data_IF_149237154287
#
_entry.id   IF_149237154287
#
_cell.length_a   1.000
_cell.length_b   1.000
_cell.length_c   1.000
_cell.angle_alpha   90.00
_cell.angle_beta   90.00
_cell.angle_gamma   90.00
#
_symmetry.space_group_name_H-M   'P 1'
#
loop_
_entity.id
_entity.type
_entity.pdbx_description
1 polymer ?
#
# COMPACT_ATOMS: atom_id res chain seq x y z
N UNK A 1 -4.70 -9.96 22.42
CA UNK A 1 -4.93 -11.12 23.49
C UNK A 1 -4.98 -12.54 22.84
N UNK A 2 -4.14 -13.29 23.39
CA UNK A 2 -4.59 -14.93 22.78
C UNK A 2 -4.73 -15.64 24.58
N UNK A 3 -6.32 -15.52 24.46
CA UNK A 3 -6.68 -16.52 25.14
C UNK A 3 -6.62 -17.76 24.72
N UNK A 4 -6.33 -19.03 25.45
CA UNK A 4 -6.52 -20.57 24.79
C UNK A 4 -8.12 -20.91 25.65
N UNK A 5 -8.86 -21.03 24.76
CA UNK A 5 -10.42 -21.23 24.97
C UNK A 5 -10.27 -22.97 25.57
N UNK A 6 -9.09 -23.59 24.93
CA UNK A 6 -9.44 -25.05 25.10
C UNK A 6 -9.55 -25.26 26.12
N UNK A 7 -8.22 -24.40 27.14
CA UNK A 7 -8.27 -24.91 29.18
C UNK A 7 -8.78 -23.72 29.70
N UNK A 8 -9.33 -22.99 29.03
CA UNK A 8 -10.63 -21.56 30.50
C UNK A 8 -11.24 -22.07 31.13
N UNK A 9 -11.55 -21.79 32.13
CA UNK A 9 -12.50 -22.18 33.82
C UNK A 9 -12.58 -20.44 34.03
N UNK A 10 -13.58 -20.37 34.97
CA UNK A 10 -13.85 -18.96 35.82
C UNK A 10 -12.53 -18.92 36.58
N UNK A 11 -11.95 -19.51 36.82
CA UNK A 11 -10.52 -19.26 37.79
C UNK A 11 -9.83 -18.55 37.10
N UNK A 12 -9.53 -18.15 36.12
CA UNK A 12 -8.90 -17.45 35.12
C UNK A 12 -9.40 -15.94 34.80
N UNK A 13 -10.80 -15.82 35.53
CA UNK A 13 -11.24 -14.36 34.99
C UNK A 13 -10.56 -13.22 36.68
N UNK A 14 -10.82 -12.17 36.37
CA UNK A 14 -10.57 -11.16 36.68
C UNK A 14 -10.97 -11.20 37.98
N UNK A 15 -10.91 -10.44 38.97
CA UNK A 15 -11.70 -10.12 40.17
C UNK A 15 -12.94 -8.84 39.81
N UNK A 16 -12.67 -7.73 39.00
CA UNK A 16 -13.23 -6.95 38.02
C UNK A 16 -13.28 -6.52 36.86
N UNK A 17 -14.22 -5.70 36.03
CA UNK A 17 -14.17 -5.97 34.63
C UNK A 17 -12.81 -5.07 34.56
N UNK A 18 -12.20 -4.77 33.16
CA UNK A 18 -11.15 -4.08 32.72
C UNK A 18 -11.43 -3.72 31.15
N UNK A 19 -10.15 -3.65 30.30
CA UNK A 19 -10.29 -3.31 29.20
C UNK A 19 -10.47 -4.30 28.34
N UNK A 20 -10.28 -5.69 28.60
CA UNK A 20 -10.44 -7.13 28.32
C UNK A 20 -12.01 -7.55 29.11
N UNK A 21 -12.33 -7.52 29.50
CA UNK A 21 -13.50 -8.39 30.45
C UNK A 21 -14.52 -7.27 30.56
N UNK A 22 -15.68 -7.73 29.86
CA UNK A 22 -17.22 -7.62 30.31
C UNK A 22 -18.05 -8.35 30.82
N UNK A 23 -18.29 -7.96 32.27
CA UNK A 23 -19.14 -8.94 32.77
C UNK A 23 -21.15 -8.82 32.87
N UNK A 24 -21.10 -9.68 33.06
CA UNK A 24 -22.54 -8.94 32.78
C UNK A 24 -23.63 -10.75 33.97
N UNK A 25 -24.43 -9.90 34.38
CA UNK A 25 -25.21 -10.86 35.86
C UNK A 25 -26.22 -11.78 34.47
N UNK A 26 -26.82 -13.12 35.61
CA UNK A 26 -27.52 -13.91 34.60
C UNK A 26 -28.94 -13.37 35.29
N UNK A 27 -29.01 -12.52 35.73
CA UNK A 27 -30.27 -11.40 36.22
C UNK A 27 -30.63 -10.66 34.92
N UNK A 28 -29.49 -10.41 33.94
CA UNK A 28 -30.14 -9.45 32.46
C UNK A 28 -31.09 -10.19 31.89
N UNK A 29 -32.08 -9.48 31.62
CA UNK A 29 -33.09 -10.01 30.53
C UNK A 29 -32.26 -10.51 29.14
N UNK A 30 -32.95 -11.54 28.68
CA UNK A 30 -32.54 -11.73 27.04
C UNK A 30 -32.05 -10.66 26.08
N UNK A 31 -33.03 -9.90 26.01
CA UNK A 31 -33.04 -9.45 24.75
C UNK A 31 -32.07 -7.68 24.75
N UNK A 32 -31.98 -7.51 26.56
CA UNK A 32 -30.90 -6.36 26.84
C UNK A 32 -29.30 -6.91 26.61
N UNK A 33 -29.21 -8.43 26.91
CA UNK A 33 -27.99 -9.32 27.00
C UNK A 33 -27.43 -8.99 25.24
N UNK A 34 -28.86 -9.36 24.62
CA UNK A 34 -28.16 -9.07 23.52
C UNK A 34 -27.90 -7.85 22.60
N UNK A 35 -28.60 -7.01 23.24
CA UNK A 35 -28.04 -5.80 22.52
C UNK A 35 -26.42 -5.03 23.23
N UNK A 36 -26.28 -5.73 24.78
CA UNK A 36 -25.34 -5.68 25.29
C UNK A 36 -24.03 -6.21 24.40
N UNK A 37 -24.09 -7.22 24.06
CA UNK A 37 -23.80 -8.47 23.79
C UNK A 37 -23.35 -7.83 22.52
N UNK A 38 -23.79 -7.58 21.43
CA UNK A 38 -24.12 -7.20 20.02
C UNK A 38 -22.95 -5.60 20.44
N UNK A 39 -23.12 -5.02 21.39
CA UNK A 39 -22.31 -3.59 21.20
C UNK A 39 -21.02 -3.99 22.01
N UNK A 40 -20.99 -4.91 22.83
CA UNK A 40 -19.60 -5.54 23.18
C UNK A 40 -18.57 -6.15 22.05
N UNK A 41 -18.70 -6.56 21.49
CA UNK A 41 -18.95 -7.25 20.07
C UNK A 41 -17.88 -6.53 19.48
N UNK A 42 -18.97 -5.31 18.88
CA UNK A 42 -18.04 -4.26 18.05
C UNK A 42 -17.04 -3.36 19.03
N UNK A 43 -17.20 -3.08 19.94
CA UNK A 43 -16.29 -2.26 21.09
C UNK A 43 -14.95 -3.25 21.13
N UNK A 44 -14.94 -4.91 21.42
CA UNK A 44 -14.09 -5.80 21.88
C UNK A 44 -13.18 -5.48 20.58
N UNK A 45 -13.89 -5.17 19.17
CA UNK A 45 -13.22 -6.14 17.51
C UNK A 45 -12.63 -4.31 17.18
N UNK A 46 -12.88 -3.25 17.74
CA UNK A 46 -12.63 -2.15 17.41
C UNK A 46 -11.10 -2.06 18.78
N UNK A 47 -11.10 -2.41 19.92
CA UNK A 47 -10.18 -1.75 20.71
C UNK A 47 -9.30 -2.91 21.10
N UNK A 48 -8.79 -3.92 20.45
CA UNK A 48 -7.56 -4.67 20.12
C UNK A 48 -8.18 -6.06 21.15
N UNK A 49 -9.41 -6.64 20.51
CA UNK A 49 -10.30 -8.11 21.75
C UNK A 49 -10.65 -7.64 22.49
N UNK A 50 -11.02 -8.66 23.53
CA UNK A 50 -11.99 -8.99 24.44
C UNK A 50 -12.82 -10.11 24.80
N UNK A 51 -12.92 -10.30 26.12
CA UNK A 51 -13.86 -11.56 26.32
C UNK A 51 -15.23 -10.53 27.14
N UNK A 52 -16.26 -11.04 26.91
CA UNK A 52 -17.64 -10.70 27.09
C UNK A 52 -18.58 -11.71 28.09
N UNK A 53 -18.36 -11.93 29.04
CA UNK A 53 -18.42 -12.86 30.00
C UNK A 53 -20.46 -12.64 30.48
N UNK A 54 -21.29 -13.91 30.51
CA UNK A 54 -22.31 -13.51 31.19
C UNK A 54 -22.70 -14.77 31.97
N UNK A 55 -23.68 -14.39 33.20
CA UNK A 55 -24.02 -15.46 33.81
C UNK A 55 -23.15 -15.09 34.70
N UNK A 56 -22.40 -14.02 35.34
CA UNK A 56 -21.09 -14.01 36.23
C UNK A 56 -21.43 -12.48 37.11
N UNK A 57 -21.49 -12.19 38.18
CA UNK A 57 -21.52 -10.78 38.96
C UNK A 57 -20.40 -9.67 38.51
N UNK A 58 -20.70 -8.67 38.90
CA UNK A 58 -19.36 -7.86 39.10
C UNK A 58 -17.78 -7.92 39.24
N UNK A 59 -17.78 -9.49 40.29
CA UNK A 59 -16.62 -9.54 40.42
C UNK A 59 -15.77 -10.77 39.90
N UNK A 60 -16.67 -11.23 38.60
CA UNK A 60 -16.72 -12.36 38.05
C UNK A 60 -17.08 -13.57 38.49
N UNK A 61 -17.80 -14.00 39.33
CA UNK A 61 -18.29 -14.92 40.09
C UNK A 61 -19.29 -15.47 39.71
N UNK A 62 -19.73 -17.00 39.25
CA UNK A 62 -20.85 -17.62 38.35
C UNK A 62 -22.37 -17.04 39.38
N UNK A 63 -23.43 -16.44 38.67
CA UNK A 63 -24.56 -16.03 39.84
C UNK A 63 -25.80 -16.47 39.08
N UNK A 64 -25.70 -17.99 39.17
CA UNK A 64 -26.69 -18.94 38.92
C UNK A 64 -26.45 -19.48 37.40
N UNK A 65 -25.58 -18.84 36.94
CA UNK A 65 -25.57 -19.06 35.33
C UNK A 65 -26.58 -18.21 34.56
N UNK A 66 -26.54 -18.70 32.94
CA UNK A 66 -27.79 -18.57 31.97
C UNK A 66 -27.86 -20.26 31.61
N UNK A 67 -29.40 -19.93 31.17
CA UNK A 67 -30.52 -21.28 31.29
C UNK A 67 -29.72 -21.91 29.69
N UNK A 68 -29.41 -22.62 29.43
CA UNK A 68 -28.76 -23.55 28.18
C UNK A 68 -29.56 -23.40 26.99
N UNK A 69 -30.91 -23.14 26.98
CA UNK A 69 -31.54 -22.35 25.90
C UNK A 69 -32.47 -21.24 26.47
N UNK A 70 -32.25 -20.41 25.41
CA UNK A 70 -33.00 -19.16 24.84
C UNK A 70 -34.15 -19.12 24.42
N UNK A 71 -35.35 -19.28 24.79
CA UNK A 71 -36.27 -19.83 24.10
C UNK A 71 -36.16 -21.44 23.32
N UNK A 72 -36.68 -21.05 22.21
CA UNK A 72 -35.98 -22.39 21.42
C UNK A 72 -34.88 -22.71 20.93
N UNK A 73 -33.83 -22.05 21.46
CA UNK A 73 -32.53 -21.73 20.59
C UNK A 73 -31.92 -22.32 21.69
N UNK A 74 -30.16 -22.96 21.71
CA UNK A 74 -29.29 -23.62 22.09
C UNK A 74 -28.51 -22.05 22.20
N UNK A 75 -28.04 -21.77 24.05
CA UNK A 75 -27.61 -20.85 23.89
C UNK A 75 -26.29 -20.17 23.51
N UNK A 76 -25.50 -21.21 23.10
CA UNK A 76 -24.30 -20.47 21.86
C UNK A 76 -24.42 -20.19 20.85
N UNK A 77 -25.65 -21.24 20.27
CA UNK A 77 -26.26 -20.60 18.79
C UNK A 77 -26.96 -19.17 18.67
N UNK A 78 -27.48 -19.35 19.34
CA UNK A 78 -27.94 -17.81 19.79
C UNK A 78 -27.00 -16.68 20.11
N UNK A 79 -26.20 -16.52 20.81
CA UNK A 79 -24.85 -16.02 21.03
C UNK A 79 -23.99 -15.64 19.58
N UNK A 80 -24.01 -16.78 18.61
CA UNK A 80 -23.39 -16.58 17.44
C UNK A 80 -24.27 -15.80 16.32
N UNK A 81 -25.71 -16.30 16.74
CA UNK A 81 -26.45 -15.14 15.99
C UNK A 81 -26.28 -13.82 16.37
N UNK A 82 -26.03 -13.67 17.09
CA UNK A 82 -25.70 -12.21 17.51
C UNK A 82 -24.34 -11.43 17.18
N UNK A 83 -23.56 -12.50 17.66
CA UNK A 83 -22.34 -11.65 17.20
C UNK A 83 -22.18 -11.34 14.98
N UNK A 84 -22.82 -12.83 14.55
CA UNK A 84 -22.81 -12.32 13.11
C UNK A 84 -24.09 -11.20 12.77
N UNK A 85 -24.84 -10.77 13.88
CA UNK A 85 -25.46 -9.43 13.19
C UNK A 85 -24.21 -8.03 13.05
N UNK A 86 -22.94 -8.08 14.00
CA UNK A 86 -21.70 -6.74 13.69
C UNK A 86 -21.11 -7.46 12.84
N UNK A 87 -21.05 -6.07 11.60
CA UNK A 87 -20.37 -5.57 10.25
C UNK A 87 -19.38 -4.87 9.89
N UNK A 88 -17.98 -5.45 10.19
CA UNK A 88 -17.66 -6.84 8.98
C UNK A 88 -18.20 -7.87 10.43
N UNK A 89 -18.18 -9.00 10.10
CA UNK A 89 -18.08 -9.73 11.24
C UNK A 89 -16.62 -9.95 11.76
N UNK A 90 -16.42 -9.59 13.33
CA UNK A 90 -14.80 -9.78 13.82
C UNK A 90 -14.27 -11.43 13.58
N UNK A 91 -13.07 -12.03 13.60
CA UNK A 91 -13.13 -12.92 14.66
C UNK A 91 -13.58 -13.29 15.72
N UNK A 92 -13.97 -14.52 15.80
CA UNK A 92 -14.29 -15.04 17.36
C UNK A 92 -14.43 -16.54 17.85
N UNK A 93 -14.36 -16.52 19.30
CA UNK A 93 -14.90 -17.65 19.75
C UNK A 93 -15.58 -17.96 21.03
N UNK A 94 -16.71 -18.93 20.85
CA UNK A 94 -17.84 -19.11 22.14
C UNK A 94 -17.53 -20.46 22.81
N UNK A 95 -17.41 -20.16 24.16
CA UNK A 95 -17.59 -21.38 24.83
C UNK A 95 -18.49 -21.08 26.37
N UNK A 96 -18.91 -22.15 26.35
CA UNK A 96 -20.01 -22.92 27.33
C UNK A 96 -19.43 -23.38 28.76
N UNK A 97 -19.38 -22.44 29.91
CA UNK A 97 -19.22 -23.18 31.07
C UNK A 97 -19.80 -23.37 31.97
N UNK A 98 -20.07 -24.99 32.75
CA UNK A 98 -20.93 -25.64 33.18
C UNK A 98 -20.54 -26.06 34.78
N UNK A 99 -18.91 -25.87 34.86
CA UNK A 99 -18.22 -26.36 36.05
C UNK A 99 -18.17 -24.83 36.77
N UNK A 100 -18.59 -24.59 37.84
CA UNK A 100 -17.90 -22.96 38.71
C UNK A 100 -16.54 -22.69 38.86
N UNK A 101 -15.88 -24.21 39.34
CA UNK A 101 -14.62 -24.58 39.85
C UNK A 101 -14.31 -23.58 40.99
N UNK A 102 -15.45 -23.39 42.11
CA UNK A 102 -15.34 -22.82 43.14
C UNK A 102 -15.42 -21.15 42.93
N UNK A 103 -15.79 -20.47 41.60
CA UNK A 103 -16.04 -19.10 41.84
C UNK A 103 -17.83 -18.79 41.59
N UNK A 104 -18.35 -19.30 42.53
CA UNK A 104 -19.49 -19.04 42.77
C UNK A 104 -20.76 -20.38 42.32
N UNK A 105 -21.62 -19.94 41.74
CA UNK A 105 -22.79 -21.27 41.71
C UNK A 105 -23.04 -21.01 40.39
N UNK A 106 -23.11 -21.96 39.44
CA UNK A 106 -24.01 -22.37 38.51
C UNK A 106 -25.13 -23.59 38.61
N UNK A 107 -26.57 -22.78 38.60
CA UNK A 107 -27.73 -24.25 38.57
C UNK A 107 -27.71 -25.22 37.57
N UNK A 108 -28.74 -26.44 37.67
CA UNK A 108 -28.73 -27.20 36.96
C UNK A 108 -29.46 -26.78 35.62
N UNK A 109 -28.58 -27.15 34.40
CA UNK A 109 -29.45 -26.43 32.99
C UNK A 109 -29.16 -25.34 32.56
N UNK A 110 -27.92 -24.74 33.35
CA UNK A 110 -27.79 -23.27 33.58
C UNK A 110 -25.83 -23.25 33.07
N UNK A 111 -25.52 -22.39 32.55
CA UNK A 111 -23.67 -22.22 32.58
C UNK A 111 -23.68 -20.88 32.20
N UNK A 112 -22.38 -20.59 32.29
CA UNK A 112 -21.41 -19.41 32.06
C UNK A 112 -21.70 -19.02 30.58
N UNK A 113 -21.59 -18.08 29.89
CA UNK A 113 -21.63 -17.80 28.45
C UNK A 113 -20.45 -17.08 27.99
N UNK A 114 -19.38 -17.78 27.13
CA UNK A 114 -18.24 -16.80 27.10
C UNK A 114 -18.28 -16.76 25.88
N UNK A 115 -17.68 -15.31 25.61
CA UNK A 115 -17.41 -14.88 23.99
C UNK A 115 -16.33 -14.01 23.89
N UNK A 116 -15.54 -14.84 23.14
CA UNK A 116 -14.17 -14.05 22.99
C UNK A 116 -13.67 -13.51 21.80
N UNK A 117 -13.69 -11.88 21.44
CA UNK A 117 -12.96 -11.61 20.45
C UNK A 117 -11.96 -11.21 20.37
N UNK A 118 -11.20 -11.24 19.03
CA UNK A 118 -9.54 -11.54 18.67
C UNK A 118 -9.52 -9.84 18.19
N UNK A 119 -8.59 -9.34 18.24
CA UNK A 119 -8.11 -8.50 17.28
C UNK A 119 -8.16 -8.28 16.27
N UNK A 120 -9.17 -6.98 15.96
CA UNK A 120 -9.87 -7.27 14.28
C UNK A 120 -9.03 -6.07 13.29
N UNK A 121 -8.51 -6.47 12.28
CA UNK A 121 -7.97 -4.94 11.16
C UNK A 121 -8.63 -5.03 10.23
N UNK A 122 -9.82 -5.55 10.45
CA UNK A 122 -10.76 -5.15 9.13
C UNK A 122 -11.95 -4.32 9.78
N UNK A 123 -11.65 -3.89 11.05
CA UNK A 123 -12.95 -2.83 11.45
C UNK A 123 -12.94 -1.20 10.69
N UNK A 124 -13.65 -0.46 10.74
CA UNK A 124 -14.67 -0.58 11.75
C UNK A 124 -15.83 -1.31 11.63
N UNK A 125 -15.97 -2.08 12.95
CA UNK A 125 -17.31 -3.05 13.41
C UNK A 125 -18.09 -2.31 14.16
N UNK A 126 -19.38 -2.17 13.18
CA UNK A 126 -20.56 -1.85 13.60
C UNK A 126 -21.29 -3.15 14.49
N UNK A 127 -22.13 -2.08 15.54
CA UNK A 127 -23.26 -3.06 16.15
C UNK A 127 -24.83 -2.75 15.43
N UNK A 128 -25.65 -3.98 16.25
CA UNK A 128 -27.11 -4.04 15.59
C UNK A 128 -27.78 -2.65 15.29
N UNK A 129 -27.40 -1.71 16.05
CA UNK A 129 -28.17 -0.37 16.34
C UNK A 129 -27.69 0.67 14.75
N UNK A 130 -26.89 -0.34 13.93
CA UNK A 130 -25.84 1.13 13.07
C UNK A 130 -24.83 1.83 13.50
N UNK A 131 -24.14 1.60 15.24
CA UNK A 131 -23.25 2.54 16.16
C UNK A 131 -21.95 1.67 15.96
N UNK A 132 -20.88 2.25 16.19
CA UNK A 132 -19.77 2.03 16.52
C UNK A 132 -19.19 2.01 17.90
N UNK A 133 -18.74 0.63 18.53
CA UNK A 133 -18.11 1.30 19.83
C UNK A 133 -17.15 0.97 19.93
N UNK A 134 -16.37 1.20 21.15
CA UNK A 134 -15.00 1.48 21.78
C UNK A 134 -14.61 0.72 23.00
N UNK A 135 -14.10 0.29 23.37
CA UNK A 135 -13.50 -0.23 24.95
C UNK A 135 -12.93 1.21 25.52
N UNK A 136 -13.46 2.14 26.74
CA UNK A 136 -12.98 2.87 27.36
C UNK A 136 -12.66 2.37 28.68
N UNK A 137 -12.02 1.96 29.07
CA UNK A 137 -11.50 1.55 30.44
C UNK A 137 -12.46 0.02 30.48
N UNK A 138 -13.07 -0.17 31.41
CA UNK A 138 -14.21 -1.04 31.81
C UNK A 138 -15.32 -1.04 30.94
N UNK A 139 -15.74 -0.03 30.55
CA UNK A 139 -16.73 0.73 29.85
C UNK A 139 -16.81 0.50 28.27
N UNK A 140 -18.12 0.10 27.53
CA UNK A 140 -18.73 -0.34 26.16
C UNK A 140 -19.27 1.27 26.06
N UNK A 141 -17.97 2.22 25.10
CA UNK A 141 -19.24 3.15 24.82
C UNK A 141 -18.98 3.23 23.27
N UNK A 142 -20.09 4.31 23.05
CA UNK A 142 -20.22 4.76 21.69
C UNK A 142 -19.25 5.48 20.77
N UNK A 143 -18.59 5.60 19.84
CA UNK A 143 -17.57 5.81 19.01
C UNK A 143 -17.57 7.28 18.58
N UNK A 144 -17.20 8.08 18.97
CA UNK A 144 -16.78 9.75 17.91
C UNK A 144 -16.49 9.25 16.91
N UNK A 145 -16.68 10.27 16.03
CA UNK A 145 -16.39 10.06 14.03
C UNK A 145 -14.37 10.36 14.35
N UNK A 146 -14.43 11.03 14.91
CA UNK A 146 -12.85 10.80 14.64
C UNK A 146 -12.14 9.53 14.98
N UNK A 147 -12.83 8.79 15.90
CA UNK A 147 -12.26 7.51 16.25
C UNK A 147 -12.84 6.45 15.12
N UNK A 148 -13.85 6.85 14.91
CA UNK A 148 -14.32 5.87 13.68
C UNK A 148 -13.30 6.11 12.47
N UNK A 149 -13.03 7.55 12.27
CA UNK A 149 -12.22 7.56 10.92
C UNK A 149 -10.44 7.10 11.11
N UNK A 150 -10.14 7.02 12.19
CA UNK A 150 -8.90 6.56 13.15
C UNK A 150 -8.92 5.06 12.90
N UNK A 151 -9.73 4.24 13.07
CA UNK A 151 -10.24 2.89 12.84
C UNK A 151 -10.23 2.10 10.86
N UNK A 152 -10.71 3.70 10.39
CA UNK A 152 -10.58 3.02 9.16
C UNK A 152 -9.06 3.33 8.50
N UNK A 153 -8.50 4.27 8.67
CA UNK A 153 -7.19 4.69 8.47
C UNK A 153 -5.99 3.32 8.93
N UNK A 154 -6.61 2.63 10.57
CA UNK A 154 -5.74 1.72 10.86
C UNK A 154 -6.01 0.19 10.15
N UNK A 155 -7.24 0.27 9.01
CA UNK A 155 -7.40 -0.64 8.49
C UNK A 155 -6.14 -1.18 7.06
N UNK A 156 -5.94 -0.16 6.62
CA UNK A 156 -4.77 0.14 5.81
C UNK A 156 -3.74 0.00 6.25
N UNK A 157 -3.55 0.12 7.42
CA UNK A 157 -1.73 -0.24 8.14
C UNK A 157 -2.21 -1.54 8.47
N UNK A 158 -1.98 -2.27 7.56
CA UNK A 158 -0.98 -3.96 7.71
C UNK A 158 0.31 -3.30 7.85
N UNK A 159 1.09 -4.59 8.68
CA UNK A 159 1.96 -4.95 8.63
C UNK A 159 2.57 -5.17 6.98
N UNK A 160 3.85 -4.48 6.94
CA UNK A 160 4.34 -4.97 5.34
C UNK A 160 4.34 -6.70 5.64
N UNK A 161 4.36 -6.93 4.76
CA UNK A 161 4.27 -8.66 4.10
C UNK A 161 5.03 -8.77 3.21
N UNK A 162 6.13 -9.19 3.35
CA UNK A 162 7.27 -9.48 1.67
C UNK A 162 6.89 -10.90 1.39
N UNK A 163 6.80 -10.98 -0.10
CA UNK A 163 7.71 -12.46 -0.20
C UNK A 163 7.87 -12.34 -1.37
N UNK A 164 8.82 -14.00 -2.12
CA UNK A 164 9.88 -13.81 -2.93
C UNK A 164 8.97 -14.44 -4.17
N UNK A 165 8.94 -14.35 -5.15
CA UNK A 165 8.71 -15.23 -6.51
C UNK A 165 9.68 -15.35 -7.39
N UNK A 166 10.20 -16.74 -7.21
CA UNK A 166 11.09 -17.29 -8.35
C UNK A 166 10.98 -18.40 -9.23
N UNK A 167 10.97 -17.69 -10.30
CA UNK A 167 10.94 -18.59 -11.75
C UNK A 167 11.77 -18.27 -12.90
N UNK A 168 10.98 -19.08 -14.14
CA UNK A 168 12.15 -18.79 -15.12
C UNK A 168 10.77 -17.59 -15.99
N UNK A 169 11.66 -16.48 -16.66
CA UNK A 169 11.39 -15.14 -17.02
C UNK A 169 9.96 -15.69 -18.20
N UNK A 170 9.16 -14.81 -18.02
CA UNK A 170 7.87 -15.41 -18.85
C UNK A 170 8.55 -14.79 -20.22
N UNK A 171 8.84 -13.84 -20.72
CA UNK A 171 9.40 -13.44 -21.95
C UNK A 171 10.88 -13.99 -22.71
N UNK A 172 11.99 -14.68 -21.58
CA UNK A 172 12.47 -14.81 -21.87
C UNK A 172 12.96 -15.84 -21.13
N UNK A 173 12.66 -17.55 -21.72
CA UNK A 173 12.24 -18.97 -21.19
C UNK A 173 14.17 -19.05 -20.89
N UNK A 174 14.75 -18.74 -20.76
CA UNK A 174 16.70 -19.04 -21.02
C UNK A 174 16.84 -17.92 -19.26
N UNK A 175 16.12 -17.05 -18.75
CA UNK A 175 16.34 -16.36 -17.63
C UNK A 175 15.52 -16.41 -16.34
N UNK A 176 16.16 -17.06 -15.37
CA UNK A 176 15.52 -16.60 -14.09
C UNK A 176 15.83 -15.57 -13.18
N UNK A 177 14.13 -15.12 -13.07
CA UNK A 177 13.86 -13.97 -12.15
C UNK A 177 13.43 -14.06 -10.56
N UNK A 178 14.29 -13.88 -9.82
CA UNK A 178 13.38 -13.19 -8.63
C UNK A 178 13.40 -12.25 -7.89
N UNK A 179 12.09 -12.05 -7.81
CA UNK A 179 11.06 -11.12 -7.49
C UNK A 179 10.74 -10.91 -5.87
N UNK A 180 10.88 -9.72 -5.30
CA UNK A 180 10.08 -9.00 -4.06
C UNK A 180 9.17 -8.89 -4.03
N UNK A 181 7.79 -9.13 -3.53
CA UNK A 181 6.41 -8.81 -4.04
C UNK A 181 6.17 -8.57 -2.45
N UNK A 182 4.91 -7.42 -2.55
CA UNK A 182 3.95 -7.01 -1.37
C UNK A 182 3.03 -8.27 -1.30
N UNK A 183 2.65 -8.57 -0.18
CA UNK A 183 1.79 -9.41 0.06
C UNK A 183 0.27 -8.32 0.88
N UNK A 184 0.68 -6.99 1.27
CA UNK A 184 -0.09 -5.82 1.67
C UNK A 184 -0.05 -4.89 0.89
N UNK A 185 -1.37 -3.70 1.52
CA UNK A 185 -1.04 -2.49 0.75
C UNK A 185 0.24 -1.57 1.77
N UNK A 186 0.59 -2.30 2.50
CA UNK A 186 1.11 -1.38 3.45
C UNK A 186 2.72 -1.48 3.01
N UNK A 187 3.70 -0.34 2.69
CA UNK A 187 4.64 -0.03 1.93
C UNK A 187 6.07 -1.17 2.88
N UNK A 188 6.91 -1.62 2.96
CA UNK A 188 8.22 -2.01 2.76
C UNK A 188 9.12 -1.31 2.60
N UNK A 189 9.91 -0.17 3.49
CA UNK A 189 10.72 0.67 3.23
C UNK A 189 12.22 0.02 3.86
N UNK A 190 13.28 0.82 3.37
CA UNK A 190 14.74 0.24 3.57
C UNK A 190 14.75 -1.39 3.98
N UNK A 191 14.69 -1.83 2.30
CA UNK A 191 14.47 -3.36 2.12
C UNK A 191 16.14 -4.03 2.08
N UNK A 192 16.42 -4.78 2.56
CA UNK A 192 17.87 -5.25 2.17
C UNK A 192 17.46 -6.66 1.24
N UNK A 193 17.92 -7.18 0.74
CA UNK A 193 18.05 -8.24 0.18
C UNK A 193 19.39 -9.12 -0.27
N UNK A 194 19.66 -10.17 0.41
CA UNK A 194 20.40 -10.75 0.57
C UNK A 194 20.58 -12.63 0.42
N UNK A 195 21.64 -13.30 -0.53
CA UNK A 195 21.30 -14.54 -1.03
C UNK A 195 22.80 -15.25 -0.41
N UNK A 196 22.42 -16.35 0.20
CA UNK A 196 23.52 -16.97 1.31
C UNK A 196 23.37 -18.33 1.11
N UNK A 197 24.63 -18.99 0.23
CA UNK A 197 25.71 -18.81 -0.41
C UNK A 197 25.17 -18.36 -1.62
N UNK A 198 26.42 -17.47 -2.27
CA UNK A 198 26.61 -16.73 -3.37
C UNK A 198 26.29 -17.68 -4.40
N UNK A 199 25.24 -18.17 -5.47
CA UNK A 199 25.35 -18.71 -6.66
C UNK A 199 26.94 -18.53 -7.55
N UNK A 200 27.39 -19.59 -8.15
CA UNK A 200 28.60 -19.45 -8.63
C UNK A 200 28.57 -18.44 -9.80
N UNK A 201 27.73 -18.41 -10.16
CA UNK A 201 27.13 -17.43 -11.59
C UNK A 201 27.37 -15.75 -11.07
N UNK A 202 26.95 -15.85 -9.62
CA UNK A 202 26.55 -14.19 -9.17
C UNK A 202 28.39 -14.37 -8.04
N UNK A 203 29.14 -14.86 -8.26
CA UNK A 203 30.80 -14.54 -7.75
C UNK A 203 31.20 -13.18 -7.51
N UNK A 204 31.13 -12.43 -9.16
CA UNK A 204 31.12 -11.41 -9.20
C UNK A 204 30.65 -10.40 -8.38
N UNK A 205 29.02 -10.44 -8.16
CA UNK A 205 28.18 -9.69 -7.63
C UNK A 205 28.14 -9.73 -5.52
N UNK A 206 29.08 -9.95 -5.48
CA UNK A 206 29.19 -10.61 -3.90
C UNK A 206 29.12 -9.51 -2.99
N UNK A 207 30.05 -8.35 -3.80
CA UNK A 207 30.44 -6.60 -3.49
C UNK A 207 28.47 -5.75 -3.05
N UNK A 208 27.69 -6.40 -4.04
CA UNK A 208 26.46 -5.72 -4.10
C UNK A 208 25.12 -6.01 -3.26
N UNK A 209 25.59 -7.17 -2.44
CA UNK A 209 24.62 -8.00 -1.40
C UNK A 209 25.23 -7.00 -0.19
N UNK A 210 24.00 -6.85 0.10
CA UNK A 210 22.94 -7.23 0.45
C UNK A 210 22.50 -5.80 -0.24
N UNK A 211 21.44 -5.77 -1.10
CA UNK A 211 21.06 -4.98 -2.26
C UNK A 211 20.06 -4.35 -1.35
N UNK A 212 20.38 -2.96 -1.62
CA UNK A 212 19.64 -2.07 -0.79
C UNK A 212 18.30 -1.49 -1.54
N UNK A 213 17.25 -1.82 -1.39
CA UNK A 213 15.76 -0.95 -2.50
C UNK A 213 14.92 -0.33 -1.07
N UNK A 214 14.87 0.76 -1.65
CA UNK A 214 14.20 2.11 -0.21
C UNK A 214 12.64 2.22 -0.37
N UNK A 215 11.96 1.58 -1.26
CA UNK A 215 10.69 1.33 -1.01
C UNK A 215 10.07 -0.53 -2.26
N UNK A 216 9.32 -1.50 -1.01
CA UNK A 216 8.43 -2.38 -2.10
C UNK A 216 7.15 -1.95 -1.27
N UNK A 217 5.94 -2.10 -2.69
CA UNK A 217 4.74 -1.86 -2.01
C UNK A 217 4.37 -3.09 -3.60
N UNK A 218 3.11 -2.72 -3.63
CA UNK A 218 2.08 -3.36 -4.60
C UNK A 218 2.21 -2.80 -5.89
N UNK A 219 2.79 -1.39 -6.06
CA UNK A 219 2.81 -0.92 -7.19
C UNK A 219 4.08 -0.84 -7.74
N UNK A 220 5.10 -1.24 -6.97
CA UNK A 220 6.62 -0.98 -7.03
C UNK A 220 7.09 -2.54 -6.23
N UNK A 221 6.92 -3.65 -6.98
CA UNK A 221 7.74 -4.63 -7.08
C UNK A 221 9.36 -5.04 -7.37
N UNK A 222 10.16 -5.62 -6.71
CA UNK A 222 11.10 -5.43 -6.81
C UNK A 222 11.86 -6.47 -7.66
N UNK A 223 12.52 -6.71 -8.74
CA UNK A 223 12.60 -7.51 -9.96
C UNK A 223 14.13 -7.55 -10.29
N UNK A 224 14.95 -8.82 -9.88
CA UNK A 224 15.84 -8.75 -10.37
C UNK A 224 16.16 -10.60 -11.25
N UNK A 225 17.16 -10.16 -12.29
CA UNK A 225 17.31 -11.30 -13.40
C UNK A 225 18.55 -12.36 -12.52
N UNK A 226 18.46 -13.42 -12.39
CA UNK A 226 19.70 -13.99 -11.39
C UNK A 226 20.77 -14.90 -12.61
N UNK A 227 20.09 -15.46 -13.59
CA UNK A 227 20.64 -16.37 -14.89
C UNK A 227 20.34 -16.92 -15.93
N UNK A 228 21.02 -17.01 -16.78
CA UNK A 228 20.90 -17.64 -18.15
C UNK A 228 20.82 -19.14 -18.15
N UNK A 229 20.28 -20.05 -18.82
CA UNK A 229 19.61 -21.22 -18.70
C UNK A 229 20.66 -22.42 -18.61
N UNK A 230 21.67 -22.40 -19.83
CA UNK A 230 22.50 -23.35 -19.60
C UNK A 230 22.95 -23.91 -18.45
N UNK A 231 22.54 -24.83 -17.62
CA UNK A 231 22.90 -25.34 -16.37
C UNK A 231 22.35 -24.69 -15.38
N UNK A 232 21.88 -23.76 -15.52
CA UNK A 232 21.32 -23.16 -14.08
C UNK A 232 21.25 -24.15 -12.75
N UNK A 233 20.36 -25.06 -12.64
CA UNK A 233 19.80 -25.98 -11.26
C UNK A 233 21.06 -26.21 -10.89
N UNK A 234 22.80 -26.37 -11.57
CA UNK A 234 23.98 -27.12 -11.38
C UNK A 234 24.28 -25.68 -10.86
N UNK A 235 24.33 -24.67 -11.10
CA UNK A 235 25.34 -23.18 -11.33
C UNK A 235 24.97 -22.54 -10.11
N UNK A 236 23.21 -22.56 -10.13
CA UNK A 236 22.66 -21.60 -8.34
C UNK A 236 23.08 -22.77 -7.42
N UNK A 237 23.21 -23.67 -7.46
CA UNK A 237 23.64 -24.43 -6.66
C UNK A 237 22.21 -25.12 -5.52
N UNK A 238 22.67 -25.78 -4.51
CA UNK A 238 21.26 -26.13 -3.39
C UNK A 238 21.85 -25.85 -2.28
N UNK A 239 20.62 -25.30 -1.72
CA UNK A 239 20.35 -24.89 -0.18
C UNK A 239 21.06 -23.56 -0.15
N UNK A 240 20.20 -22.21 -1.35
CA UNK A 240 20.69 -21.04 -1.25
C UNK A 240 19.60 -20.56 -0.24
N UNK A 241 19.77 -20.02 0.59
CA UNK A 241 18.75 -18.72 1.35
C UNK A 241 18.71 -17.40 0.78
N UNK A 242 17.42 -17.07 1.05
CA UNK A 242 16.97 -15.88 0.84
C UNK A 242 16.64 -15.13 2.18
N UNK A 243 17.29 -13.90 2.33
CA UNK A 243 16.93 -13.04 3.04
C UNK A 243 16.65 -11.69 3.02
N UNK A 244 15.87 -11.52 3.35
CA UNK A 244 14.84 -10.21 3.12
C UNK A 244 14.90 -9.50 4.40
N UNK A 245 15.03 -8.20 4.66
CA UNK A 245 15.34 -7.78 5.87
C UNK A 245 14.00 -5.86 5.36
N UNK A 246 13.86 -5.89 6.05
CA UNK A 246 12.66 -4.54 5.78
C UNK A 246 11.80 -3.82 7.08
N UNK A 247 12.14 -2.45 7.02
CA UNK A 247 11.00 -1.86 8.22
C UNK A 247 9.68 -1.70 7.88
N UNK A 248 8.49 -1.18 8.45
CA UNK A 248 7.34 -0.22 8.01
C UNK A 248 7.81 1.16 8.14
N UNK A 249 6.56 1.90 7.92
CA UNK A 249 6.58 3.07 8.24
C UNK A 249 6.39 3.64 9.51
N UNK A 250 6.39 3.09 10.84
CA UNK A 250 6.19 3.10 12.19
C UNK A 250 7.72 3.02 12.38
N UNK A 251 8.71 2.24 11.84
CA UNK A 251 10.27 1.75 12.08
C UNK A 251 10.42 0.66 12.81
N UNK A 252 9.37 -0.36 12.64
CA UNK A 252 9.83 -2.14 13.09
C UNK A 252 10.69 -2.53 12.26
N UNK A 253 11.38 -3.25 12.17
CA UNK A 253 11.96 -4.34 11.67
C UNK A 253 11.43 -5.82 11.51
N UNK A 254 11.58 -6.06 10.25
CA UNK A 254 10.90 -7.04 9.65
C UNK A 254 11.96 -8.01 9.52
N UNK A 255 11.88 -9.60 8.98
CA UNK A 255 13.07 -10.75 8.47
C UNK A 255 12.30 -11.61 7.79
N UNK A 256 12.40 -12.10 6.34
CA UNK A 256 12.31 -12.79 5.72
C UNK A 256 12.77 -13.80 5.41
N UNK A 257 12.57 -14.77 5.57
CA UNK A 257 14.02 -15.95 5.29
C UNK A 257 13.13 -17.33 4.54
N UNK A 258 13.67 -17.82 3.19
CA UNK A 258 13.02 -19.30 2.74
C UNK A 258 14.28 -19.58 1.84
N UNK A 259 14.51 -21.00 1.73
CA UNK A 259 15.04 -21.60 0.81
C UNK A 259 14.65 -21.53 -0.63
N UNK A 260 15.18 -21.58 -1.87
CA UNK A 260 15.28 -21.19 -3.06
C UNK A 260 15.93 -22.26 -3.93
N UNK A 261 14.69 -22.73 -4.36
CA UNK A 261 15.08 -23.88 -5.26
C UNK A 261 13.87 -23.66 -6.50
N UNK A 262 15.60 -23.81 -7.84
CA UNK A 262 14.53 -24.03 -8.88
C UNK A 262 13.89 -25.36 -9.46
N UNK A 263 13.76 -26.15 -8.55
CA UNK A 263 13.49 -27.47 -8.97
C UNK A 263 11.36 -26.95 -8.29
N UNK A 264 10.69 -27.09 -9.29
CA UNK A 264 9.19 -26.84 -9.16
C UNK A 264 8.89 -25.37 -9.70
N UNK A 265 9.76 -24.46 -9.97
CA UNK A 265 9.36 -23.13 -10.86
C UNK A 265 8.88 -23.51 -12.27
N UNK A 266 7.49 -23.25 -12.35
CA UNK A 266 7.14 -23.85 -13.38
C UNK A 266 7.00 -22.26 -14.22
N UNK A 267 6.98 -21.78 -15.54
CA UNK A 267 6.67 -20.82 -16.43
C UNK A 267 5.19 -20.81 -16.44
N UNK A 268 4.53 -19.19 -16.37
CA UNK A 268 3.34 -19.68 -16.40
C UNK A 268 2.80 -20.70 -17.59
N UNK A 269 1.84 -21.41 -17.02
CA UNK A 269 1.53 -22.56 -18.13
C UNK A 269 0.21 -22.08 -19.27
N UNK A 270 0.55 -21.55 -20.19
CA UNK A 270 -0.90 -21.15 -20.81
C UNK A 270 -1.12 -22.43 -21.29
N UNK A 271 -2.30 -23.50 -20.77
CA UNK A 271 -3.42 -24.19 -21.00
C UNK A 271 -4.17 -23.88 -22.36
N UNK A 272 -3.86 -22.77 -23.08
CA UNK A 272 -4.46 -22.00 -24.85
C UNK A 272 -3.92 -22.63 -25.62
N UNK A 273 -4.46 -23.53 -26.05
CA UNK A 273 -3.53 -24.08 -27.20
C UNK A 273 -4.43 -22.94 -28.74
N UNK A 274 -4.74 -21.89 -28.21
CA UNK A 274 -5.09 -20.77 -29.10
C UNK A 274 -4.75 -19.93 -28.64
N UNK A 275 -3.84 -19.43 -29.14
CA UNK A 275 -3.79 -17.95 -30.17
C UNK A 275 -4.86 -16.71 -29.57
N UNK A 276 -4.88 -16.59 -28.29
CA UNK A 276 -5.47 -15.92 -27.73
C UNK A 276 -4.95 -14.54 -27.61
N UNK A 277 -3.80 -14.70 -27.22
CA UNK A 277 -2.92 -13.39 -27.07
C UNK A 277 -2.31 -13.05 -27.88
N UNK A 278 -2.30 -13.86 -29.04
CA UNK A 278 -2.19 -13.41 -30.70
C UNK A 278 -3.28 -12.70 -30.96
N UNK A 279 -4.57 -13.21 -30.70
CA UNK A 279 -5.68 -12.42 -31.43
C UNK A 279 -6.20 -11.58 -30.62
N UNK A 280 -5.57 -11.26 -29.25
CA UNK A 280 -5.79 -9.63 -28.16
C UNK A 280 -4.96 -8.76 -28.85
N UNK A 281 -4.15 -9.58 -28.58
CA UNK A 281 -2.69 -8.41 -29.97
C UNK A 281 -3.46 -7.86 -30.91
N UNK A 282 -4.25 -8.57 -31.57
CA UNK A 282 -4.38 -8.29 -33.33
C UNK A 282 -5.63 -7.50 -32.79
N UNK A 283 -6.17 -7.77 -31.90
CA UNK A 283 -7.52 -6.94 -31.61
C UNK A 283 -7.35 -5.73 -31.14
N UNK A 284 -5.87 -5.46 -30.32
CA UNK A 284 -5.54 -4.13 -29.40
C UNK A 284 -5.04 -3.41 -30.68
N UNK A 285 -4.15 -3.93 -32.02
CA UNK A 285 -3.92 -3.59 -32.76
C UNK A 285 -5.05 -3.09 -33.85
N UNK A 286 -5.85 -3.65 -33.88
CA UNK A 286 -7.21 -3.26 -34.90
C UNK A 286 -7.75 -1.81 -34.22
N UNK A 287 -7.74 -2.27 -32.73
CA UNK A 287 -8.52 -1.34 -31.61
C UNK A 287 -7.51 0.29 -31.65
N UNK A 288 -6.35 -0.28 -31.44
CA UNK A 288 -5.25 1.02 -32.07
C UNK A 288 -5.19 2.21 -32.96
N UNK A 289 -5.52 0.81 -34.17
CA UNK A 289 -5.76 1.39 -35.73
C UNK A 289 -7.08 2.24 -35.83
N UNK A 290 -8.28 1.61 -35.05
CA UNK A 290 -9.48 2.63 -35.02
C UNK A 290 -9.67 3.85 -34.32
N UNK A 291 -8.39 3.79 -33.43
CA UNK A 291 -8.84 4.97 -32.13
C UNK A 291 -7.64 5.74 -32.96
N UNK A 292 -6.65 5.28 -33.66
CA UNK A 292 -6.04 6.04 -34.52
C UNK A 292 -6.42 6.91 -35.57
N UNK A 293 -7.79 6.26 -36.25
CA UNK A 293 -8.54 6.56 -37.13
C UNK A 293 -9.63 7.41 -36.44
N UNK A 294 -9.95 7.53 -35.17
CA UNK A 294 -11.11 7.89 -34.40
C UNK A 294 -10.34 9.03 -33.61
N UNK A 295 -9.13 9.37 -34.04
CA UNK A 295 -8.31 11.00 -33.40
C UNK A 295 -9.22 11.90 -33.89
N UNK A 296 -10.11 11.87 -33.32
CA UNK A 296 -10.72 13.47 -33.58
C UNK A 296 -10.08 14.42 -32.03
N UNK A 297 -9.43 15.73 -32.13
CA UNK A 297 -9.24 16.28 -31.15
C UNK A 297 -10.22 16.17 -29.50
N UNK A 298 -9.96 15.25 -28.83
CA UNK A 298 -10.76 15.08 -27.30
C UNK A 298 -9.57 16.06 -26.31
N UNK A 299 -10.68 17.08 -25.72
CA UNK A 299 -10.78 17.59 -24.96
C UNK A 299 -9.73 17.61 -23.62
N UNK A 300 -8.56 18.54 -23.19
CA UNK A 300 -7.65 18.49 -22.31
C UNK A 300 -8.59 18.37 -20.79
N UNK A 301 -8.17 17.13 -20.13
CA UNK A 301 -8.30 17.21 -18.58
C UNK A 301 -6.57 17.74 -17.95
N UNK A 302 -6.99 18.61 -17.58
CA UNK A 302 -5.75 19.65 -16.52
C UNK A 302 -5.06 18.35 -15.63
N UNK A 303 -3.95 17.75 -15.35
CA UNK A 303 -3.17 17.51 -14.55
C UNK A 303 -2.98 18.73 -13.35
N UNK A 304 -2.99 18.39 -12.17
CA UNK A 304 -2.39 18.75 -10.82
C UNK A 304 -0.85 19.45 -11.00
N UNK A 305 -1.05 20.61 -10.57
CA UNK A 305 0.20 21.18 -10.75
C UNK A 305 1.04 20.87 -8.78
N UNK A 306 1.60 20.34 -9.21
CA UNK A 306 2.81 20.50 -8.21
C UNK A 306 3.59 21.80 -7.69
N UNK A 307 3.25 21.94 -6.29
CA UNK A 307 3.95 23.27 -5.99
C UNK A 307 5.96 23.23 -5.76
N UNK A 308 6.48 23.82 -6.75
CA UNK A 308 7.82 23.21 -6.85
C UNK A 308 8.71 24.10 -5.87
N UNK A 309 9.84 24.36 -4.81
CA UNK A 309 10.51 24.76 -4.46
C UNK A 309 11.09 25.88 -5.07
N UNK A 310 10.64 27.11 -4.83
CA UNK A 310 11.73 28.48 -5.86
C UNK A 310 13.44 28.08 -5.79
N UNK A 311 13.61 28.09 -7.13
CA UNK A 311 15.45 28.18 -7.41
C UNK A 311 16.14 28.94 -6.80
N UNK A 312 17.11 28.72 -5.63
CA UNK A 312 17.85 30.03 -5.27
C UNK A 312 19.10 30.30 -6.01
N UNK A 313 19.56 31.86 -6.12
CA UNK A 313 20.29 32.57 -6.92
C UNK A 313 21.24 31.84 -7.20
N UNK A 314 22.20 30.85 -6.73
CA UNK A 314 23.30 29.89 -6.73
C UNK A 314 23.20 29.05 -7.64
N UNK A 315 21.87 28.70 -8.30
CA UNK A 315 21.55 27.84 -9.28
C UNK A 315 21.68 28.31 -10.44
N UNK A 316 20.59 29.53 -10.19
CA UNK A 316 20.97 30.45 -11.96
C UNK A 316 22.79 30.59 -12.13
N UNK A 317 23.82 31.32 -11.22
CA UNK A 317 24.78 31.24 -11.67
C UNK A 317 25.47 29.94 -11.85
N UNK A 318 25.17 28.79 -11.38
CA UNK A 318 26.22 27.60 -11.57
C UNK A 318 25.46 27.25 -13.30
N UNK A 319 24.12 27.33 -13.49
CA UNK A 319 24.03 26.72 -14.86
C UNK A 319 24.21 28.07 -16.21
N UNK A 320 24.43 29.40 -15.61
CA UNK A 320 25.13 30.03 -16.77
C UNK A 320 26.55 29.55 -16.71
N UNK A 321 27.22 29.12 -15.68
CA UNK A 321 28.82 28.61 -16.33
C UNK A 321 28.53 27.51 -16.94
N UNK A 322 27.45 26.76 -17.06
CA UNK A 322 26.87 25.13 -17.85
C UNK A 322 26.81 25.46 -19.19
N UNK A 323 25.98 26.53 -19.58
CA UNK A 323 25.11 26.91 -20.76
C UNK A 323 25.11 28.42 -21.08
N UNK A 324 26.10 29.33 -21.02
CA UNK A 324 26.25 30.32 -21.28
C UNK A 324 25.82 31.00 -22.75
N UNK A 325 26.38 30.05 -23.82
CA UNK A 325 25.47 30.75 -25.18
C UNK A 325 23.88 30.45 -25.50
N UNK A 326 23.32 29.46 -24.49
CA UNK A 326 22.40 29.19 -24.74
C UNK A 326 21.51 30.24 -24.23
N UNK A 327 21.46 30.81 -22.69
CA UNK A 327 21.01 31.47 -22.25
C UNK A 327 20.82 33.29 -22.22
N UNK A 328 22.34 33.00 -23.34
CA UNK A 328 22.32 34.97 -23.59
C UNK A 328 21.66 34.97 -24.86
N UNK A 329 20.94 33.79 -25.60
CA UNK A 329 20.43 33.83 -26.74
C UNK A 329 19.22 33.79 -26.62
N UNK A 330 18.87 33.65 -25.44
CA UNK A 330 17.33 33.35 -24.47
C UNK A 330 16.75 34.63 -23.97
N UNK A 331 18.33 35.17 -23.36
CA UNK A 331 18.00 36.90 -22.78
C UNK A 331 17.71 37.66 -24.05
N UNK A 332 18.96 37.73 -25.29
CA UNK A 332 18.57 38.18 -26.02
C UNK A 332 16.85 38.16 -27.19
N UNK A 333 16.39 36.60 -26.74
CA UNK A 333 14.65 36.99 -27.13
C UNK A 333 13.65 37.31 -26.15
N UNK A 334 14.15 37.01 -24.67
CA UNK A 334 13.28 37.87 -24.29
C UNK A 334 13.75 39.41 -23.79
N UNK A 335 14.47 39.37 -24.21
CA UNK A 335 14.85 41.47 -24.01
C UNK A 335 13.54 41.81 -25.46
N UNK A 336 13.55 41.56 -26.67
CA UNK A 336 12.96 41.67 -27.72
C UNK A 336 11.49 41.45 -27.60
N UNK A 337 11.20 40.00 -27.22
CA UNK A 337 9.82 39.41 -26.88
C UNK A 337 9.78 39.40 -24.97
N UNK A 338 9.32 40.75 -24.30
CA UNK A 338 9.36 39.99 -23.06
C UNK A 338 8.01 39.25 -22.43
N UNK A 339 7.16 39.11 -23.15
CA UNK A 339 6.02 38.29 -23.16
C UNK A 339 5.86 36.58 -23.55
N UNK A 340 7.16 36.33 -24.55
CA UNK A 340 7.21 34.94 -25.19
C UNK A 340 7.74 34.28 -23.72
N UNK A 341 6.88 32.91 -23.42
CA UNK A 341 7.21 31.78 -22.85
C UNK A 341 7.55 30.67 -23.27
N UNK A 342 6.57 30.26 -24.83
CA UNK A 342 6.97 29.23 -25.13
C UNK A 342 8.45 28.71 -25.99
N UNK A 343 8.46 28.20 -26.45
CA UNK A 343 9.83 27.76 -27.61
C UNK A 343 9.57 26.33 -28.03
N UNK A 344 10.48 26.28 -29.28
CA UNK A 344 10.41 24.81 -29.50
C UNK A 344 11.86 24.51 -30.17
N UNK A 345 12.27 23.65 -30.40
CA UNK A 345 13.54 23.28 -30.81
C UNK A 345 13.42 22.35 -32.56
N UNK A 346 14.23 22.82 -32.97
CA UNK A 346 13.88 22.15 -34.79
C UNK A 346 14.95 21.53 -35.19
N UNK A 347 15.22 21.39 -36.24
CA UNK A 347 16.31 21.79 -37.25
C UNK A 347 15.77 22.80 -38.38
N UNK A 348 17.09 23.66 -38.84
CA UNK A 348 16.93 25.02 -39.58
C UNK A 348 16.33 24.98 -40.88
N UNK A 349 16.35 23.63 -41.41
CA UNK A 349 15.51 23.10 -42.64
C UNK A 349 13.85 23.19 -42.10
N UNK A 350 13.56 22.97 -41.12
CA UNK A 350 12.17 22.88 -40.55
C UNK A 350 10.90 23.97 -40.68
N UNK A 351 9.94 23.79 -41.61
CA UNK A 351 9.41 24.97 -41.52
C UNK A 351 7.95 24.65 -40.10
N UNK A 352 8.06 25.81 -39.42
CA UNK A 352 7.01 25.72 -38.26
C UNK A 352 6.17 26.84 -38.32
N UNK A 353 4.60 26.44 -39.33
CA UNK A 353 3.24 27.38 -39.00
C UNK A 353 3.23 27.62 -37.66
N UNK A 354 3.51 29.13 -37.53
CA UNK A 354 3.21 29.91 -35.96
C UNK A 354 1.77 29.87 -36.09
N UNK A 355 1.09 29.62 -34.40
CA UNK A 355 -0.45 30.32 -34.33
C UNK A 355 0.33 32.39 -34.31
N UNK A 356 -1.07 32.80 -35.25
CA UNK A 356 -0.81 34.50 -35.16
C UNK A 356 -1.26 34.89 -33.72
N UNK A 357 -1.25 34.29 -33.02
CA UNK A 357 -1.96 34.20 -31.48
C UNK A 357 -0.88 34.17 -30.25
N UNK A 358 0.10 32.87 -30.41
CA UNK A 358 0.91 32.97 -29.83
C UNK A 358 2.28 32.45 -30.04
N UNK A 359 3.17 33.74 -29.89
CA UNK A 359 4.26 34.08 -30.59
C UNK A 359 5.84 32.70 -29.47
N UNK A 360 6.23 32.20 -30.39
CA UNK A 360 7.17 31.20 -30.33
C UNK A 360 8.32 31.37 -30.88
N UNK A 361 9.33 31.31 -29.82
CA UNK A 361 10.14 31.16 -30.07
C UNK A 361 11.50 30.00 -30.37
N UNK A 362 12.35 30.13 -31.18
CA UNK A 362 13.03 29.09 -31.96
C UNK A 362 13.89 28.55 -31.18
N UNK A 363 14.89 27.84 -31.14
CA UNK A 363 16.29 27.56 -30.71
C UNK A 363 16.59 26.00 -31.98
N UNK A 364 17.88 26.21 -32.16
CA UNK A 364 18.11 24.93 -33.63
C UNK A 364 19.07 24.11 -32.97
N UNK A 365 19.22 22.92 -33.44
CA UNK A 365 20.23 21.74 -32.97
C UNK A 365 21.70 22.23 -33.51
N UNK A 366 21.19 23.34 -34.32
CA UNK A 366 22.23 23.44 -35.61
C UNK A 366 23.28 24.74 -34.85
N UNK A 367 22.45 25.49 -33.77
CA UNK A 367 23.39 27.02 -33.45
C UNK A 367 23.78 26.37 -32.10
N UNK A 368 23.38 24.73 -31.61
CA UNK A 368 23.81 24.63 -29.93
C UNK A 368 23.99 23.19 -29.86
N UNK A 369 25.30 23.02 -29.98
CA UNK A 369 25.54 21.69 -29.93
C UNK A 369 24.94 20.54 -28.40
N UNK A 370 24.12 19.61 -28.65
CA UNK A 370 23.95 18.96 -27.59
C UNK A 370 22.34 19.81 -27.28
N UNK A 371 21.96 20.23 -27.68
CA UNK A 371 20.79 21.39 -27.26
C UNK A 371 19.67 21.29 -26.36
N UNK A 372 19.50 19.64 -26.76
CA UNK A 372 18.06 18.56 -26.00
C UNK A 372 19.00 18.33 -24.29
N UNK A 373 19.75 17.90 -24.26
CA UNK A 373 20.74 17.57 -23.07
C UNK A 373 21.21 19.07 -22.32
N UNK A 374 21.30 20.40 -22.67
CA UNK A 374 21.01 21.45 -22.34
C UNK A 374 19.94 21.91 -21.15
N UNK A 375 19.09 21.37 -22.57
CA UNK A 375 17.59 21.66 -21.66
C UNK A 375 17.31 21.18 -20.87
N UNK A 376 17.47 19.71 -20.85
CA UNK A 376 17.50 18.60 -19.58
C UNK A 376 18.14 18.93 -18.77
N UNK A 377 19.25 19.81 -18.65
CA UNK A 377 19.86 20.74 -17.43
C UNK A 377 18.42 21.47 -16.57
N UNK A 378 17.99 22.51 -17.41
CA UNK A 378 17.20 23.59 -17.00
C UNK A 378 15.85 22.92 -16.34
N UNK A 379 15.24 21.71 -17.16
CA UNK A 379 14.45 20.71 -16.52
C UNK A 379 14.51 20.15 -15.33
N UNK A 380 15.92 19.65 -15.10
CA UNK A 380 16.02 19.01 -13.87
C UNK A 380 15.66 20.31 -12.70
N UNK A 381 16.13 21.56 -12.94
CA UNK A 381 15.69 22.22 -11.72
C UNK A 381 14.46 23.33 -12.15
N UNK A 382 13.36 22.66 -12.65
CA UNK A 382 11.94 23.24 -13.25
C UNK A 382 12.11 25.00 -13.58
N UNK A 383 12.80 25.11 -14.24
CA UNK A 383 13.05 26.33 -14.81
C UNK A 383 12.56 25.99 -16.41
N UNK A 384 12.47 25.10 -17.29
CA UNK A 384 11.71 24.60 -18.58
C UNK A 384 10.97 23.69 -17.99
N UNK A 385 9.87 23.81 -18.94
CA UNK A 385 9.03 22.06 -18.58
C UNK A 385 8.83 22.08 -19.87
N UNK A 386 8.20 20.96 -20.61
CA UNK A 386 8.20 20.28 -21.62
C UNK A 386 6.68 20.24 -21.75
N UNK A 387 6.18 21.03 -23.02
CA UNK A 387 4.74 20.93 -23.11
C UNK A 387 4.48 20.02 -25.04
N UNK A 388 5.19 19.77 -25.15
CA UNK A 388 4.78 18.96 -26.49
C UNK A 388 3.63 18.40 -26.61
N UNK A 389 2.77 18.68 -27.65
CA UNK A 389 1.82 18.20 -27.94
C UNK A 389 1.21 17.36 -29.44
N UNK A 390 2.54 17.83 -30.05
CA UNK A 390 2.57 17.43 -31.60
C UNK A 390 4.28 16.67 -31.65
N UNK A 391 4.46 16.75 -33.27
CA UNK A 391 6.01 16.41 -33.32
C UNK A 391 7.02 17.03 -33.47
N UNK A 392 6.99 18.05 -32.64
CA UNK A 392 7.85 19.52 -32.49
C UNK A 392 8.12 19.40 -31.14
N UNK A 393 8.87 19.04 -30.49
CA UNK A 393 9.32 19.01 -29.20
C UNK A 393 9.24 20.76 -28.53
N UNK A 394 8.59 20.98 -27.76
CA UNK A 394 8.01 22.17 -27.34
C UNK A 394 8.00 22.54 -25.40
N UNK A 395 8.57 23.58 -25.08
CA UNK A 395 8.97 24.04 -24.08
C UNK A 395 8.28 25.30 -23.57
N UNK A 396 8.29 25.40 -22.02
CA UNK A 396 7.76 26.81 -21.59
C UNK A 396 8.50 26.67 -20.88
N UNK A 397 9.32 28.45 -20.61
CA UNK A 397 9.91 29.02 -19.55
C UNK A 397 9.31 29.21 -18.61
N UNK A 398 9.42 28.64 -17.16
CA UNK A 398 9.40 29.00 -15.64
C UNK A 398 9.75 30.66 -15.36
N UNK A 399 8.60 31.39 -14.76
CA UNK A 399 8.41 32.86 -14.17
C UNK A 399 9.94 33.40 -13.88
N UNK A 400 10.65 31.91 -13.20
CA UNK A 400 11.22 32.70 -12.02
C UNK A 400 13.07 32.79 -13.35
N UNK A 401 12.99 31.83 -14.51
CA UNK A 401 13.89 31.64 -15.45
C UNK A 401 13.90 33.23 -16.17
N UNK A 402 12.63 33.57 -16.42
CA UNK A 402 12.47 34.44 -17.18
C UNK A 402 12.31 35.92 -16.40
N UNK A 403 12.53 35.55 -14.89
CA UNK A 403 12.53 37.03 -14.29
C UNK A 403 14.53 37.21 -13.83
N UNK A 404 15.09 35.67 -14.27
CA UNK A 404 16.13 35.82 -13.71
C UNK A 404 17.11 36.52 -15.63
N UNK A 405 16.38 35.58 -16.41
CA UNK A 405 17.53 36.31 -17.81
C UNK A 405 17.14 37.87 -18.15
N UNK A 406 15.74 38.43 -17.51
CA UNK A 406 15.49 39.70 -18.01
C UNK A 406 15.98 40.75 -16.89
N UNK A 407 17.08 40.43 -16.14
CA UNK A 407 17.80 41.36 -15.26
C UNK A 407 18.85 41.83 -16.24
N UNK A 408 19.12 43.24 -15.76
CA UNK A 408 20.26 43.72 -16.43
C UNK A 408 21.70 43.29 -16.19
N UNK A 409 22.65 42.95 -16.58
CA UNK A 409 24.12 42.47 -16.35
C UNK A 409 24.10 43.80 -15.81
N UNK A 410 24.55 43.94 -14.28
CA UNK A 410 25.64 44.90 -14.29
C UNK A 410 26.95 44.49 -14.41
N UNK A 411 27.63 45.33 -15.15
CA UNK A 411 29.06 45.25 -15.04
C UNK A 411 30.09 45.02 -14.25
#
# INVERSE_FOLDING_TARGET
>A
MKIDLGNFDLTQLPSAEDDNFEFKSSRTPPEDLKKKLSCAVSAFANSGGGCFIAGVDSHGNADNGLHLKVGRQDLRDWADQIVNQVEPVPKYEIKIISDSVGRGVIQSDSAVLLVAVYESHAGPHMAYDNCYYIRAGAHTVKAKHFIVDAIWAKRHFSKPRLTHLFRLKPEKEQAIQLGILSLTDAPAIEVKVNISPLPKMMSNLGNLFPLQISVIDQDNPFFFDVATHSQADKLFGENVLLEVEYKDLSGHSYNYNTRLGISGSVPPVTLTTNDASAKIVTALESINKALLKLAVPHKNIAKPSFLLPQPSESVFLNIESLIPELLADMRSDLQNCPFAREFIIMNKGVMYCEDTNNFTLKYYFEDHAYLRNKLRILENQALVYEITYNDAPRFVISEELAAYLRKPQTD
#
